data_IF_653395839045
#
_entry.id   IF_653395839045
#
_cell.length_a   1.000
_cell.length_b   1.000
_cell.length_c   1.000
_cell.angle_alpha   90.00
_cell.angle_beta   90.00
_cell.angle_gamma   90.00
#
_symmetry.space_group_name_H-M   'P 1'
#
loop_
_entity.id
_entity.type
_entity.pdbx_description
1 polymer ?
#
# COMPACT_ATOMS: atom_id res chain seq x y z
N UNK A 1 6.12 1.32 -8.98
CA UNK A 1 7.72 0.57 -8.13
C UNK A 1 7.05 -0.62 -7.10
N UNK A 2 6.75 -2.12 -7.42
CA UNK A 2 6.58 -3.05 -6.48
C UNK A 2 7.84 -3.37 -5.52
N UNK A 3 7.96 -2.89 -4.24
CA UNK A 3 9.06 -3.57 -3.86
C UNK A 3 8.77 -4.63 -2.50
N UNK A 4 9.45 -5.80 -2.84
CA UNK A 4 9.38 -6.54 -1.76
C UNK A 4 10.40 -7.36 -2.08
N UNK A 5 11.07 -7.65 -0.20
CA UNK A 5 12.47 -8.17 -0.35
C UNK A 5 12.47 -10.17 0.09
N UNK A 6 11.32 -10.17 -1.06
CA UNK A 6 10.89 -11.19 -1.41
C UNK A 6 9.57 -11.92 -2.05
N UNK A 7 8.77 -12.95 -1.70
CA UNK A 7 7.81 -13.10 -2.94
C UNK A 7 7.23 -11.99 -3.28
N UNK A 8 7.11 -11.46 -4.05
CA UNK A 8 5.79 -9.88 -4.56
C UNK A 8 4.38 -10.67 -3.93
N UNK A 9 4.41 -10.14 -3.09
CA UNK A 9 2.69 -10.59 -2.59
C UNK A 9 1.74 -10.11 -4.15
N UNK A 10 0.91 -10.94 -4.49
CA UNK A 10 -0.26 -10.67 -5.34
C UNK A 10 -1.35 -9.44 -5.38
N UNK A 11 -1.23 -9.13 -4.14
CA UNK A 11 -1.77 -7.71 -4.17
C UNK A 11 -1.11 -6.42 -4.88
N UNK A 12 0.33 -6.73 -4.59
CA UNK A 12 1.11 -5.50 -5.08
C UNK A 12 1.09 -5.50 -6.89
N UNK A 13 0.60 -6.63 -7.31
CA UNK A 13 0.92 -6.66 -8.86
C UNK A 13 -0.44 -6.23 -9.07
N UNK A 14 -1.82 -6.34 -8.42
CA UNK A 14 -3.10 -5.89 -9.08
C UNK A 14 -3.09 -4.42 -8.49
N UNK A 15 -2.76 -3.77 -7.58
CA UNK A 15 -2.26 -2.43 -7.48
C UNK A 15 -1.59 -1.63 -8.44
N UNK A 16 -0.59 -2.37 -9.21
CA UNK A 16 0.12 -2.00 -10.34
C UNK A 16 -0.55 -1.94 -11.53
N UNK A 17 -1.41 -3.46 -12.00
CA UNK A 17 -1.87 -3.22 -12.93
C UNK A 17 -3.58 -2.31 -12.64
N UNK A 18 -3.88 -1.91 -11.89
CA UNK A 18 -5.19 -0.58 -11.63
C UNK A 18 -4.79 0.84 -11.67
N UNK A 19 -3.38 1.00 -11.31
CA UNK A 19 -2.95 2.32 -11.02
C UNK A 19 -2.22 2.10 -12.75
N UNK A 20 -1.58 1.37 -13.59
CA UNK A 20 -1.81 1.26 -14.86
C UNK A 20 -2.67 1.67 -15.82
N UNK A 21 -4.24 0.98 -15.30
CA UNK A 21 -5.62 1.08 -15.98
C UNK A 21 -6.19 2.43 -16.12
N UNK A 22 -5.70 3.13 -14.45
CA UNK A 22 -6.06 4.76 -14.18
C UNK A 22 -5.21 5.67 -14.64
N UNK A 23 -3.68 5.57 -14.82
CA UNK A 23 -2.98 6.30 -15.53
C UNK A 23 -3.68 6.45 -17.31
N UNK A 24 -3.62 4.92 -18.00
CA UNK A 24 -3.93 5.45 -19.38
C UNK A 24 -4.98 5.76 -19.74
N UNK A 25 -6.23 5.18 -18.49
CA UNK A 25 -7.53 5.80 -18.87
C UNK A 25 -7.48 7.88 -18.75
N UNK A 26 -5.92 8.13 -17.97
CA UNK A 26 -6.16 9.71 -17.94
C UNK A 26 -5.37 10.09 -18.89
N UNK A 27 -5.34 9.32 -20.13
CA UNK A 27 -4.40 9.76 -21.27
C UNK A 27 -2.74 9.85 -21.21
N UNK A 28 -2.11 9.53 -20.16
CA UNK A 28 -0.67 9.02 -20.09
C UNK A 28 -0.41 7.81 -20.85
N UNK A 29 0.30 8.07 -21.48
CA UNK A 29 0.57 6.79 -23.00
C UNK A 29 1.79 5.83 -22.20
N UNK A 30 1.81 4.91 -22.20
CA UNK A 30 2.37 3.65 -21.91
C UNK A 30 4.36 4.01 -21.77
N UNK A 31 4.92 4.80 -22.88
CA UNK A 31 5.67 4.75 -23.62
C UNK A 31 6.36 6.14 -22.18
N UNK A 32 5.56 6.77 -21.58
CA UNK A 32 6.31 7.50 -20.59
C UNK A 32 5.78 6.85 -19.09
N UNK A 33 5.50 5.25 -19.19
CA UNK A 33 5.61 4.80 -17.80
C UNK A 33 6.83 3.69 -17.92
N UNK A 34 7.12 3.90 -17.02
CA UNK A 34 8.09 2.70 -16.32
C UNK A 34 7.84 2.12 -14.97
N UNK A 35 8.12 0.69 -15.44
CA UNK A 35 7.46 -0.14 -14.38
C UNK A 35 8.62 -0.86 -13.97
N UNK A 36 9.12 -0.52 -12.61
CA UNK A 36 9.90 -1.19 -11.12
C UNK A 36 9.27 -2.37 -10.68
N UNK A 37 9.82 -3.64 -10.78
CA UNK A 37 9.36 -4.78 -9.68
C UNK A 37 10.11 -5.48 -9.66
N UNK A 38 10.50 -6.44 -8.77
CA UNK A 38 11.70 -7.23 -8.24
C UNK A 38 11.15 -8.08 -9.11
N UNK A 39 11.92 -9.16 -9.52
CA UNK A 39 12.57 -10.36 -10.40
C UNK A 39 11.16 -11.43 -10.49
N UNK A 40 10.95 -11.75 -9.11
CA UNK A 40 10.41 -12.58 -9.02
C UNK A 40 8.61 -12.56 -9.00
N UNK A 41 8.09 -10.90 -9.61
CA UNK A 41 6.60 -10.51 -9.57
C UNK A 41 6.71 -10.30 -11.33
N UNK A 42 7.93 -10.16 -12.35
CA UNK A 42 7.97 -9.90 -13.41
C UNK A 42 7.40 -10.51 -14.58
N UNK A 43 6.69 -12.22 -14.27
CA UNK A 43 6.20 -12.57 -15.08
C UNK A 43 4.74 -12.72 -14.68
N UNK A 44 4.29 -12.43 -13.83
CA UNK A 44 3.02 -12.76 -13.08
C UNK A 44 2.39 -11.18 -13.59
N UNK A 45 2.82 -10.28 -12.99
CA UNK A 45 2.88 -8.83 -14.09
C UNK A 45 2.56 -8.85 -15.36
N UNK A 46 2.99 -9.54 -16.01
CA UNK A 46 3.41 -9.21 -17.42
C UNK A 46 2.17 -10.28 -18.23
N UNK A 47 1.85 -11.05 -17.60
CA UNK A 47 0.59 -11.93 -17.27
C UNK A 47 -0.73 -10.88 -17.69
N UNK A 48 -0.36 -10.56 -15.93
CA UNK A 48 -1.92 -9.41 -15.88
C UNK A 48 -2.14 -8.66 -17.02
N UNK A 49 -1.12 -7.66 -17.18
CA UNK A 49 -0.52 -6.70 -18.49
C UNK A 49 -1.54 -7.18 -19.90
N UNK A 50 -1.00 -7.86 -20.06
CA UNK A 50 -1.32 -8.71 -21.32
C UNK A 50 -2.98 -8.82 -21.11
N UNK A 51 -3.45 -9.87 -20.25
CA UNK A 51 -4.77 -10.83 -20.33
C UNK A 51 -6.36 -9.24 -19.57
N UNK A 52 -5.30 -8.69 -18.53
CA UNK A 52 -6.53 -7.77 -18.56
C UNK A 52 -6.66 -6.13 -18.92
N UNK A 53 -5.79 -5.85 -19.82
CA UNK A 53 -5.23 -4.54 -20.17
C UNK A 53 -5.26 -4.40 -21.94
N UNK A 54 -4.32 -5.31 -22.44
CA UNK A 54 -4.31 -6.00 -23.81
C UNK A 54 -2.63 -5.19 -23.88
N UNK A 55 -2.17 -5.39 -23.26
CA UNK A 55 -0.94 -3.95 -22.98
C UNK A 55 0.13 -5.51 -23.04
N UNK A 56 1.05 -5.46 -24.44
CA UNK A 56 1.61 -6.52 -24.59
C UNK A 56 3.39 -5.72 -25.28
N UNK A 57 3.98 -6.44 -24.80
CA UNK A 57 6.01 -6.02 -24.63
C UNK A 57 6.01 -4.53 -23.92
N UNK A 58 5.98 -4.83 -22.64
CA UNK A 58 6.40 -4.09 -21.37
C UNK A 58 7.54 -4.10 -20.82
N UNK A 59 8.64 -3.36 -21.12
CA UNK A 59 9.42 -3.21 -20.37
C UNK A 59 9.37 -3.14 -18.75
N UNK A 60 9.87 -4.10 -17.85
CA UNK A 60 10.15 -4.21 -16.49
C UNK A 60 11.31 -4.22 -16.11
N UNK A 61 11.83 -3.29 -15.15
CA UNK A 61 13.14 -3.25 -14.63
C UNK A 61 13.00 -3.81 -13.03
N UNK A 62 14.10 -4.39 -12.45
CA UNK A 62 14.15 -4.64 -10.94
C UNK A 62 14.37 -3.18 -10.49
N UNK A 63 14.38 -3.41 -9.18
CA UNK A 63 14.24 -2.04 -8.21
C UNK A 63 15.53 -1.58 -8.02
N UNK A 64 16.41 -2.36 -8.15
CA UNK A 64 17.85 -2.49 -8.36
C UNK A 64 18.10 -1.31 -9.38
N UNK A 65 17.76 -1.02 -10.42
CA UNK A 65 17.86 -0.55 -11.58
C UNK A 65 17.54 0.66 -11.01
N UNK A 66 16.53 1.54 -10.27
CA UNK A 66 16.52 2.53 -10.45
C UNK A 66 17.35 4.09 -10.23
N UNK A 67 18.50 4.05 -9.47
CA UNK A 67 19.22 4.44 -9.48
C UNK A 67 19.47 5.26 -11.36
N UNK A 68 19.76 3.46 -11.58
CA UNK A 68 19.97 3.79 -13.26
C UNK A 68 19.61 4.85 -14.18
N UNK A 69 17.81 4.35 -14.03
CA UNK A 69 17.06 4.86 -14.66
C UNK A 69 16.78 6.20 -14.63
N UNK A 70 16.67 6.78 -13.64
CA UNK A 70 16.36 7.81 -12.92
C UNK A 70 17.58 8.88 -13.74
N UNK A 71 18.45 8.16 -14.06
CA UNK A 71 19.75 8.91 -14.44
C UNK A 71 19.56 8.98 -15.89
N UNK A 72 18.97 8.56 -17.29
CA UNK A 72 18.93 7.94 -18.38
C UNK A 72 17.96 8.54 -18.89
N UNK A 73 16.74 8.70 -17.90
CA UNK A 73 15.52 9.49 -18.45
C UNK A 73 15.48 11.09 -19.26
N UNK A 74 16.23 11.44 -19.51
CA UNK A 74 16.40 12.49 -20.07
C UNK A 74 15.50 13.53 -20.49
N UNK A 75 14.56 12.70 -21.38
CA UNK A 75 13.64 13.68 -21.89
C UNK A 75 12.55 14.21 -21.25
N UNK A 76 12.35 13.43 -20.02
CA UNK A 76 11.70 14.21 -18.70
C UNK A 76 12.03 15.57 -18.57
N UNK A 77 11.26 16.91 -17.51
CA UNK A 77 11.69 17.34 -16.53
C UNK A 77 11.03 17.16 -15.40
N UNK A 78 9.70 16.18 -15.56
CA UNK A 78 8.76 16.54 -14.13
C UNK A 78 8.79 14.65 -14.00
N UNK A 79 9.38 14.25 -12.73
CA UNK A 79 8.75 12.74 -12.74
C UNK A 79 7.52 12.77 -11.51
N UNK A 80 6.70 11.58 -12.01
CA UNK A 80 5.68 11.14 -11.10
C UNK A 80 6.20 9.44 -10.61
N UNK A 81 5.74 9.74 -9.29
CA UNK A 81 6.83 7.92 -8.53
C UNK A 81 5.67 7.11 -7.85
N UNK A 82 4.61 6.40 -8.32
CA UNK A 82 4.01 5.51 -7.26
C UNK A 82 4.58 4.45 -6.72
N UNK A 83 4.80 4.29 -5.83
CA UNK A 83 5.43 3.57 -4.91
C UNK A 83 4.45 2.53 -4.27
N UNK A 84 4.66 1.14 -4.31
CA UNK A 84 3.83 -0.51 -3.81
C UNK A 84 4.35 -0.65 -2.85
N UNK A 85 3.84 -1.60 -1.97
CA UNK A 85 5.41 -3.06 -1.39
C UNK A 85 5.31 -2.68 -0.21
N UNK A 86 6.00 -3.54 0.14
CA UNK A 86 6.56 -3.73 1.73
C UNK A 86 7.46 -2.26 2.38
N UNK A 87 7.43 -1.62 3.35
CA UNK A 87 7.88 -0.92 4.64
C UNK A 87 8.10 -1.35 5.68
N UNK A 88 9.38 -0.58 6.04
CA UNK A 88 9.42 -1.21 7.78
C UNK A 88 9.86 0.24 8.38
N UNK A 89 10.21 0.60 9.73
CA UNK A 89 10.65 1.05 10.18
C UNK A 89 11.70 1.94 10.05
N UNK A 90 12.90 1.35 9.12
CA UNK A 90 14.08 1.50 8.41
C UNK A 90 13.61 2.25 7.14
N UNK A 91 12.96 1.38 6.07
CA UNK A 91 13.55 1.55 4.83
C UNK A 91 11.96 1.15 4.14
N UNK A 92 12.18 1.24 2.47
CA UNK A 92 11.02 0.30 1.81
C UNK A 92 11.66 -0.74 1.14
N UNK A 93 11.18 -2.17 1.90
CA UNK A 93 11.68 -3.25 2.00
C UNK A 93 12.23 -3.57 0.16
N UNK A 94 13.11 -3.15 -0.81
CA UNK A 94 13.05 -3.69 -2.10
C UNK A 94 13.92 -4.81 -2.12
N UNK A 95 14.35 -5.32 -3.32
CA UNK A 95 15.53 -5.74 -3.01
C UNK A 95 16.82 -5.42 -2.56
N UNK A 96 17.14 -4.56 -3.00
CA UNK A 96 18.16 -3.57 -1.98
C UNK A 96 17.29 -2.74 -1.71
N UNK A 97 17.51 -3.19 -0.08
CA UNK A 97 16.35 -1.85 0.95
C UNK A 97 16.69 -0.35 0.38
N UNK A 98 15.78 0.32 0.31
CA UNK A 98 15.88 1.74 -0.43
C UNK A 98 15.29 2.70 1.10
N UNK A 99 16.42 3.06 2.01
CA UNK A 99 16.40 4.24 2.91
C UNK A 99 15.83 5.66 1.82
N UNK A 100 15.40 6.31 3.15
CA UNK A 100 14.91 7.85 2.92
C UNK A 100 15.72 8.47 1.84
N UNK A 101 17.01 9.34 2.76
CA UNK A 101 18.06 9.37 2.10
C UNK A 101 18.93 9.01 0.66
N UNK A 102 18.82 7.95 0.30
CA UNK A 102 18.99 7.29 -0.79
C UNK A 102 18.20 7.25 -1.69
N UNK A 103 17.06 7.23 -1.63
CA UNK A 103 15.69 7.75 -2.61
C UNK A 103 15.86 9.30 -3.26
N UNK A 104 16.09 10.37 -1.85
CA UNK A 104 16.24 11.69 -2.21
C UNK A 104 17.14 11.68 -3.18
N UNK A 105 18.56 10.81 -2.66
CA UNK A 105 19.58 11.01 -3.19
C UNK A 105 19.51 10.74 -4.62
N UNK A 106 19.19 9.43 -5.19
CA UNK A 106 19.02 9.24 -6.47
C UNK A 106 18.06 10.19 -7.18
N UNK A 107 16.91 10.72 -6.67
CA UNK A 107 15.73 11.78 -7.38
C UNK A 107 16.78 13.11 -7.97
N UNK A 108 17.54 13.59 -6.67
CA UNK A 108 18.03 14.79 -6.86
C UNK A 108 19.24 14.70 -7.24
N UNK A 109 20.50 13.56 -7.60
CA UNK A 109 21.50 13.11 -8.63
C UNK A 109 20.84 13.19 -10.37
N UNK A 110 19.51 13.27 -10.82
CA UNK A 110 19.11 13.12 -11.58
C UNK A 110 18.21 14.75 -12.20
N UNK A 111 19.59 15.41 -12.45
CA UNK A 111 19.84 17.12 -12.32
C UNK A 111 18.80 17.64 -13.62
N UNK A 112 18.18 16.80 -14.45
CA UNK A 112 17.18 17.22 -15.24
C UNK A 112 15.66 16.97 -15.13
N UNK A 113 15.71 16.52 -13.63
CA UNK A 113 14.35 16.63 -13.26
C UNK A 113 14.33 18.10 -12.55
N UNK A 114 13.39 18.85 -12.59
CA UNK A 114 12.92 20.18 -11.88
C UNK A 114 11.72 19.98 -10.80
N UNK A 115 11.38 18.85 -11.37
CA UNK A 115 9.92 18.54 -10.33
C UNK A 115 9.85 17.03 -9.97
N UNK A 116 9.19 16.33 -8.74
CA UNK A 116 9.31 14.99 -8.60
C UNK A 116 7.93 14.80 -7.57
N UNK A 117 7.12 14.09 -7.53
CA UNK A 117 6.21 14.04 -6.74
C UNK A 117 6.78 12.54 -6.91
N UNK A 118 6.32 11.89 -5.66
CA UNK A 118 6.77 10.50 -4.86
C UNK A 118 5.37 9.78 -4.14
N UNK A 119 4.13 9.27 -4.59
CA UNK A 119 3.60 8.63 -3.79
C UNK A 119 4.02 7.20 -3.10
N UNK A 120 3.79 7.07 -2.06
CA UNK A 120 4.02 6.28 -0.56
C UNK A 120 2.66 5.21 -0.48
N UNK A 121 2.75 4.25 -0.90
CA UNK A 121 1.76 3.05 -0.45
C UNK A 121 2.03 2.73 0.74
N UNK A 122 3.34 2.21 1.04
CA UNK A 122 3.86 1.40 2.01
C UNK A 122 3.69 1.45 3.57
N UNK A 123 3.56 0.92 4.19
CA UNK A 123 3.24 0.70 5.60
C UNK A 123 5.08 1.52 6.18
N UNK A 124 4.34 2.35 7.34
CA UNK A 124 5.74 3.25 8.03
C UNK A 124 6.30 4.66 6.59
N UNK A 125 5.31 5.14 5.92
CA UNK A 125 5.83 5.91 4.70
C UNK A 125 6.39 7.07 5.25
N UNK A 126 5.45 7.38 6.63
CA UNK A 126 6.01 8.86 7.04
C UNK A 126 7.86 8.42 7.90
N UNK A 127 8.28 7.84 7.26
CA UNK A 127 9.60 7.60 7.57
C UNK A 127 10.73 8.38 6.94
N UNK A 128 9.99 8.78 5.63
CA UNK A 128 10.07 9.72 4.51
C UNK A 128 9.71 11.05 5.03
N UNK A 129 9.17 11.39 6.30
CA UNK A 129 8.40 12.44 6.03
C UNK A 129 9.02 13.89 6.24
N UNK A 130 10.65 13.70 6.70
CA UNK A 130 11.63 14.93 7.23
C UNK A 130 13.08 14.93 6.39
N UNK A 131 12.95 14.38 5.41
CA UNK A 131 13.79 14.52 4.19
C UNK A 131 14.03 16.00 3.58
N UNK A 132 15.22 16.59 3.16
CA UNK A 132 15.53 18.06 2.70
C UNK A 132 15.17 17.42 1.37
N UNK A 133 13.76 17.98 1.12
CA UNK A 133 13.28 17.75 -0.25
C UNK A 133 13.06 18.52 -1.08
N UNK A 134 13.19 20.38 -0.63
CA UNK A 134 12.95 21.36 -1.17
C UNK A 134 14.04 21.54 -2.05
N UNK A 135 14.03 22.41 -3.22
CA UNK A 135 15.40 23.21 -4.17
C UNK A 135 16.53 24.27 -2.95
N UNK A 136 17.45 23.87 -3.05
CA UNK A 136 18.31 25.00 -2.97
C UNK A 136 18.84 25.71 -3.73
N UNK A 137 18.88 26.83 -3.17
CA UNK A 137 19.56 28.15 -3.91
C UNK A 137 18.43 27.98 -5.57
N UNK A 138 17.23 27.72 -5.83
CA UNK A 138 16.49 27.47 -6.93
C UNK A 138 17.13 26.93 -7.98
N UNK A 139 18.05 26.20 -7.48
CA UNK A 139 18.93 24.41 -8.34
C UNK A 139 18.48 23.64 -7.97
N UNK A 140 18.40 22.50 -8.88
CA UNK A 140 17.78 21.32 -8.62
C UNK A 140 16.27 21.13 -8.28
N UNK A 141 15.90 19.63 -8.28
CA UNK A 141 14.79 19.14 -8.44
C UNK A 141 13.67 19.32 -6.90
N UNK A 142 12.70 19.87 -7.21
CA UNK A 142 11.71 20.21 -6.04
C UNK A 142 10.60 19.22 -6.18
N UNK A 143 11.15 18.26 -5.01
CA UNK A 143 10.64 17.17 -4.09
C UNK A 143 9.19 17.04 -3.21
N UNK A 144 8.17 16.80 -4.07
CA UNK A 144 6.86 16.73 -3.50
C UNK A 144 6.71 15.15 -2.67
N UNK A 145 6.31 14.68 -1.41
CA UNK A 145 6.33 13.37 -0.81
C UNK A 145 5.14 13.57 -0.66
N UNK A 146 4.56 12.39 -0.67
CA UNK A 146 2.39 12.12 0.01
C UNK A 146 2.55 10.51 0.46
N UNK A 147 3.07 10.37 1.74
CA UNK A 147 2.68 8.87 1.76
C UNK A 147 1.38 8.82 2.73
N UNK A 148 0.93 7.66 2.56
CA UNK A 148 -0.62 6.87 2.67
C UNK A 148 -0.62 6.60 4.10
N UNK A 149 0.76 6.64 5.20
CA UNK A 149 0.19 6.57 6.69
C UNK A 149 1.15 7.33 7.14
N UNK A 150 1.80 7.65 8.34
CA UNK A 150 2.51 8.19 9.07
C UNK A 150 3.86 7.12 9.73
N UNK A 151 3.92 7.24 11.11
CA UNK A 151 4.94 5.94 11.75
C UNK A 151 4.06 4.66 12.31
N UNK A 152 3.10 4.33 11.31
CA UNK A 152 2.34 3.47 11.10
C UNK A 152 2.11 2.33 9.91
N UNK A 153 1.30 1.09 10.24
CA UNK A 153 1.17 0.57 9.25
C UNK A 153 -0.17 1.27 8.17
N UNK A 154 0.25 0.63 6.84
CA UNK A 154 -0.40 1.34 5.84
C UNK A 154 -1.85 0.11 5.80
N UNK A 155 -3.16 0.20 5.71
CA UNK A 155 -4.27 -0.37 5.54
C UNK A 155 -4.74 -1.33 3.88
N UNK A 156 -5.11 -2.19 3.77
CA UNK A 156 -5.51 -2.34 2.34
C UNK A 156 -6.36 -3.39 2.77
N UNK A 157 -7.62 -3.14 2.01
CA UNK A 157 -8.58 -3.33 1.88
C UNK A 157 -9.42 -4.18 0.73
N UNK A 158 -10.11 -5.28 1.29
CA UNK A 158 -11.18 -5.81 -0.04
C UNK A 158 -11.50 -5.14 -0.89
N UNK A 159 -11.27 -5.16 -2.31
CA UNK A 159 -11.88 -4.42 -3.38
C UNK A 159 -12.23 -5.28 -4.58
N UNK A 160 -13.24 -4.52 -6.07
CA UNK A 160 -13.33 -5.19 -6.66
C UNK A 160 -13.67 -4.09 -8.00
N UNK A 161 -12.75 -4.32 -9.10
CA UNK A 161 -12.68 -3.56 -10.08
C UNK A 161 -13.34 -4.69 -11.87
N UNK A 162 -13.65 -3.45 -12.71
CA UNK A 162 -13.84 -4.03 -13.94
C UNK A 162 -12.89 -3.74 -14.93
N UNK A 163 -12.21 -4.53 -15.37
CA UNK A 163 -11.33 -4.92 -16.23
C UNK A 163 -12.03 -4.91 -17.62
N UNK A 164 -12.22 -4.60 -18.21
CA UNK A 164 -12.79 -4.44 -19.55
C UNK A 164 -14.37 -5.63 -19.09
N UNK A 165 -14.09 -6.54 -19.41
CA UNK A 165 -15.46 -7.61 -19.36
C UNK A 165 -15.26 -8.32 -18.09
N UNK A 166 -13.94 -8.45 -17.28
CA UNK A 166 -13.82 -9.30 -16.29
C UNK A 166 -14.00 -8.35 -14.78
N UNK A 167 -14.56 -9.21 -13.83
CA UNK A 167 -14.42 -8.36 -12.65
C UNK A 167 -13.37 -9.16 -11.91
N UNK A 168 -12.63 -8.23 -11.31
CA UNK A 168 -11.27 -8.99 -10.71
C UNK A 168 -11.44 -8.31 -9.31
N UNK A 169 -11.08 -9.40 -8.34
CA UNK A 169 -11.19 -8.81 -6.42
C UNK A 169 -9.41 -8.62 -6.36
N UNK A 170 -9.35 -8.02 -5.11
CA UNK A 170 -8.03 -8.23 -4.66
C UNK A 170 -8.03 -7.51 -3.06
N UNK A 171 -7.49 -7.82 -2.36
CA UNK A 171 -6.81 -7.07 -1.08
C UNK A 171 -6.05 -5.79 -1.57
N UNK A 172 -6.68 -4.04 -1.50
CA UNK A 172 -5.62 -2.82 -2.49
C UNK A 172 -5.40 -2.62 -1.60
N UNK A 173 -3.99 -1.63 -2.11
CA UNK A 173 -3.65 -0.50 -1.15
C UNK A 173 -4.48 0.49 -1.01
N UNK A 174 -5.35 1.54 0.06
CA UNK A 174 -6.33 1.93 -0.05
C UNK A 174 -5.70 3.22 -0.33
N UNK A 175 -5.13 3.97 0.54
CA UNK A 175 -4.09 5.18 -0.02
C UNK A 175 -4.08 5.26 -1.35
N UNK A 176 -3.28 4.47 -2.50
CA UNK A 176 -3.04 4.20 -3.64
C UNK A 176 -4.77 3.77 -4.33
N UNK A 177 -5.63 3.21 -4.00
CA UNK A 177 -6.44 3.28 -5.11
C UNK A 177 -7.37 4.62 -4.77
N UNK A 178 -7.42 4.96 -3.76
CA UNK A 178 -7.61 6.36 -3.44
C UNK A 178 -7.09 7.39 -4.55
N UNK A 179 -6.06 7.78 -4.95
CA UNK A 179 -5.02 8.27 -5.72
C UNK A 179 -5.29 7.77 -6.92
N UNK A 180 -5.54 6.76 -7.68
CA UNK A 180 -6.00 5.90 -8.97
C UNK A 180 -7.50 6.54 -9.23
N UNK A 181 -8.04 6.45 -8.55
CA UNK A 181 -9.73 6.95 -8.68
C UNK A 181 -9.92 8.32 -8.32
N UNK A 182 -8.99 9.49 -7.88
CA UNK A 182 -8.40 10.52 -8.67
C UNK A 182 -8.08 11.01 -10.15
N UNK A 183 -7.05 10.20 -10.15
CA UNK A 183 -6.44 10.14 -11.53
C UNK A 183 -7.34 10.00 -12.91
N UNK A 184 -8.07 9.38 -12.23
CA UNK A 184 -9.48 8.66 -13.48
C UNK A 184 -10.87 9.95 -13.32
N UNK A 185 -10.32 10.58 -12.50
CA UNK A 185 -11.40 11.62 -11.73
C UNK A 185 -11.21 12.73 -10.94
N UNK A 186 -10.27 13.34 -11.87
CA UNK A 186 -10.01 14.57 -10.92
C UNK A 186 -10.85 15.55 -10.87
N UNK A 187 -10.83 16.19 -9.25
CA UNK A 187 -11.53 17.47 -8.99
C UNK A 187 -10.65 17.77 -8.16
N UNK A 188 -11.15 19.16 -8.19
CA UNK A 188 -10.77 20.38 -7.12
C UNK A 188 -11.29 20.25 -5.57
N UNK A 189 -10.38 20.31 -4.76
CA UNK A 189 -10.95 20.08 -3.26
C UNK A 189 -11.14 20.98 -2.61
N UNK A 190 -9.99 22.02 -2.95
CA UNK A 190 -10.05 23.49 -2.03
C UNK A 190 -10.65 24.64 -3.05
N UNK A 191 -11.18 24.20 -3.83
CA UNK A 191 -12.02 25.69 -4.46
C UNK A 191 -11.18 26.29 -5.47
N UNK A 192 -10.07 26.22 -5.88
CA UNK A 192 -8.82 27.48 -6.62
C UNK A 192 -8.71 27.02 -7.84
N UNK A 193 -10.01 26.43 -8.35
CA UNK A 193 -10.10 26.53 -9.97
C UNK A 193 -8.54 25.31 -10.75
N UNK A 194 -7.80 24.89 -9.77
CA UNK A 194 -7.09 23.80 -9.90
C UNK A 194 -6.99 22.63 -9.31
N UNK A 195 -6.16 21.90 -10.48
CA UNK A 195 -6.23 20.26 -10.35
C UNK A 195 -4.91 19.78 -10.04
N UNK A 196 -4.42 20.22 -8.67
CA UNK A 196 -2.81 19.85 -8.19
C UNK A 196 -2.72 18.65 -7.47
N UNK A 197 -1.48 18.41 -7.32
CA UNK A 197 -0.70 17.44 -6.34
C UNK A 197 -1.34 17.42 -4.99
N UNK A 198 -1.68 18.25 -4.41
CA UNK A 198 -2.42 18.84 -3.44
C UNK A 198 -3.98 17.90 -3.07
N UNK A 199 -4.30 18.39 -4.08
CA UNK A 199 -5.87 18.01 -4.17
C UNK A 199 -6.12 16.70 -3.92
N UNK A 200 -4.97 15.68 -4.99
CA UNK A 200 -5.05 14.21 -4.94
C UNK A 200 -4.49 13.87 -3.76
N UNK A 201 -4.20 14.36 -2.84
CA UNK A 201 -3.87 13.93 -1.64
C UNK A 201 -4.74 14.41 -0.92
N UNK A 202 -5.77 15.42 -1.10
CA UNK A 202 -6.78 15.26 0.27
C UNK A 202 -7.80 14.45 -0.02
N UNK A 203 -7.90 13.89 -1.38
CA UNK A 203 -9.05 13.22 -2.19
C UNK A 203 -8.33 11.71 -1.34
N UNK A 204 -7.29 11.45 -1.56
CA UNK A 204 -7.18 9.94 -1.48
C UNK A 204 -7.00 10.08 0.07
N UNK A 205 -6.39 11.19 1.18
CA UNK A 205 -6.59 10.63 2.66
C UNK A 205 -7.75 11.20 3.14
N UNK A 206 -9.01 11.83 2.38
CA UNK A 206 -10.50 11.39 2.70
C UNK A 206 -10.76 10.36 2.71
N UNK A 207 -10.70 9.96 1.31
CA UNK A 207 -11.22 8.59 0.37
C UNK A 207 -10.81 7.10 2.00
N UNK A 208 -9.63 7.20 1.88
CA UNK A 208 -9.06 6.67 3.19
C UNK A 208 -9.96 6.74 4.39
N UNK A 209 -10.22 7.42 5.15
CA UNK A 209 -10.72 8.01 6.03
C UNK A 209 -11.96 7.76 6.25
N UNK A 210 -12.86 8.15 5.03
CA UNK A 210 -14.49 7.47 4.60
C UNK A 210 -14.26 5.86 4.58
N UNK A 211 -13.74 5.51 4.11
CA UNK A 211 -13.72 3.83 3.76
C UNK A 211 -13.65 3.40 5.37
N UNK A 212 -12.18 3.81 6.05
CA UNK A 212 -12.25 3.58 7.67
C UNK A 212 -13.47 3.31 8.42
N UNK A 213 -13.75 4.93 8.43
CA UNK A 213 -15.35 5.01 9.47
C UNK A 213 -16.43 4.55 9.16
N UNK A 214 -16.59 3.91 7.42
CA UNK A 214 -17.69 3.21 7.16
C UNK A 214 -17.45 1.72 7.50
N UNK A 215 -16.30 1.12 7.41
CA UNK A 215 -15.90 -0.37 7.83
C UNK A 215 -15.58 -0.08 9.42
N UNK A 216 -15.52 0.95 10.23
CA UNK A 216 -15.55 0.57 11.71
C UNK A 216 -17.10 0.68 11.97
N UNK A 217 -17.64 1.63 11.28
CA UNK A 217 -18.93 1.77 11.55
C UNK A 217 -19.94 0.57 11.78
N UNK A 218 -19.34 -0.55 10.38
CA UNK A 218 -20.34 -1.55 10.00
C UNK A 218 -20.57 -2.29 10.56
N UNK A 219 -19.08 -3.08 10.75
CA UNK A 219 -18.00 -4.19 10.97
C UNK A 219 -17.51 -4.35 12.17
N UNK A 220 -17.04 -3.17 12.96
CA UNK A 220 -16.36 -3.33 13.95
C UNK A 220 -16.99 -3.89 15.25
N UNK A 221 -18.67 -3.72 15.58
CA UNK A 221 -18.94 -4.02 16.46
C UNK A 221 -19.26 -5.67 16.69
N UNK A 222 -19.64 -6.17 15.27
CA UNK A 222 -19.77 -7.55 15.09
C UNK A 222 -18.71 -8.67 15.07
N UNK A 223 -17.67 -7.81 14.71
CA UNK A 223 -15.92 -8.34 15.22
C UNK A 223 -15.44 -8.38 16.59
N UNK A 224 -16.39 -7.67 17.63
CA UNK A 224 -16.09 -7.49 19.18
C UNK A 224 -16.81 -8.41 19.20
N UNK A 225 -18.11 -8.49 19.33
CA UNK A 225 -19.32 -9.29 19.65
C UNK A 225 -18.67 -10.84 19.57
N UNK A 226 -18.25 -11.45 18.12
CA UNK A 226 -17.64 -12.66 17.69
C UNK A 226 -15.94 -13.06 18.59
N UNK A 227 -15.41 -11.81 18.79
CA UNK A 227 -14.34 -11.88 19.11
C UNK A 227 -14.15 -12.14 21.08
N UNK A 228 -15.32 -11.73 21.42
CA UNK A 228 -15.47 -11.71 22.90
C UNK A 228 -16.30 -13.27 22.95
N UNK A 229 -16.94 -13.58 22.08
CA UNK A 229 -17.51 -15.28 22.12
C UNK A 229 -16.69 -16.27 21.83
N UNK A 230 -15.40 -15.78 20.83
CA UNK A 230 -14.97 -16.63 20.56
C UNK A 230 -13.49 -16.98 21.90
N UNK A 231 -13.35 -15.73 22.51
CA UNK A 231 -12.56 -15.84 23.68
C UNK A 231 -13.04 -16.38 24.98
N UNK A 232 -14.50 -15.95 25.21
CA UNK A 232 -15.63 -16.70 26.29
C UNK A 232 -15.36 -18.17 26.23
N UNK A 233 -15.97 -18.75 25.24
CA UNK A 233 -15.43 -20.79 24.37
C UNK A 233 -14.31 -20.56 25.17
N UNK A 234 -13.36 -20.45 24.54
CA UNK A 234 -11.42 -21.02 25.06
C UNK A 234 -11.36 -20.64 26.47
N UNK A 235 -11.87 -20.18 27.22
CA UNK A 235 -11.85 -19.87 28.26
C UNK A 235 -12.75 -21.10 29.30
N UNK A 236 -13.77 -21.03 28.70
CA UNK A 236 -14.83 -22.37 29.32
C UNK A 236 -14.39 -23.47 28.57
N UNK A 237 -13.37 -23.47 27.87
CA UNK A 237 -12.63 -25.56 27.25
C UNK A 237 -11.55 -25.37 28.06
N UNK A 238 -10.85 -24.12 28.58
CA UNK A 238 -9.94 -24.19 29.42
C UNK A 238 -10.29 -24.47 30.87
N UNK A 239 -11.37 -24.54 31.30
CA UNK A 239 -11.97 -24.93 32.57
C UNK A 239 -12.27 -25.84 32.73
N UNK A 240 -13.03 -26.67 31.34
CA UNK A 240 -13.36 -28.39 31.58
C UNK A 240 -12.18 -28.79 31.29
N UNK A 241 -10.96 -28.48 30.39
CA UNK A 241 -10.19 -28.81 30.03
C UNK A 241 -9.49 -29.51 31.92
N UNK A 242 -9.40 -28.45 32.53
CA UNK A 242 -8.82 -28.30 33.46
C UNK A 242 -9.88 -29.57 34.63
N UNK A 243 -10.90 -29.48 34.59
CA UNK A 243 -12.15 -30.22 35.18
C UNK A 243 -11.88 -31.73 35.24
N UNK A 244 -11.74 -32.10 33.96
CA UNK A 244 -11.82 -33.40 33.14
C UNK A 244 -10.16 -33.75 33.36
N UNK A 245 -9.41 -33.36 33.82
CA UNK A 245 -7.69 -33.79 34.19
C UNK A 245 -8.08 -35.15 34.91
N UNK A 246 -7.95 -36.51 34.12
CA UNK A 246 -8.06 -37.84 34.97
C UNK A 246 -6.56 -38.32 34.77
N UNK A 247 -5.66 -38.92 35.37
CA UNK A 247 -4.96 -40.18 35.97
C UNK A 247 -4.60 -41.42 35.32
N UNK A 248 -4.21 -42.03 34.16
CA UNK A 248 -3.96 -43.57 34.21
C UNK A 248 -2.73 -43.81 34.36
N UNK A 249 -2.15 -44.71 35.33
CA UNK A 249 -0.61 -44.93 35.75
C UNK A 249 0.09 -43.97 35.62
N UNK A 250 -0.48 -42.40 36.27
CA UNK A 250 0.69 -41.62 36.76
C UNK A 250 0.63 -40.47 35.56
N UNK A 251 -0.11 -41.08 34.39
CA UNK A 251 -0.02 -40.42 33.16
C UNK A 251 -1.37 -38.96 33.01
N UNK A 252 -1.33 -37.91 32.55
CA UNK A 252 -2.50 -36.99 32.24
C UNK A 252 -2.77 -37.81 30.91
N UNK A 253 -4.16 -38.13 31.06
CA UNK A 253 -4.64 -38.52 29.32
C UNK A 253 -5.75 -36.96 29.00
N UNK A 254 -5.54 -36.93 27.65
CA UNK A 254 -5.55 -35.44 26.95
C UNK A 254 -7.26 -35.59 26.63
N UNK A 255 -8.11 -34.76 26.62
CA UNK A 255 -9.43 -34.87 26.27
C UNK A 255 -8.99 -34.27 24.36
N UNK A 256 -8.77 -34.89 23.49
CA UNK A 256 -8.34 -34.78 22.28
C UNK A 256 -9.34 -33.76 21.39
N UNK A 257 -10.11 -34.00 21.78
CA UNK A 257 -11.88 -33.09 21.33
C UNK A 257 -11.45 -31.61 21.72
N UNK A 258 -11.51 -31.43 22.88
CA UNK A 258 -10.99 -29.91 23.63
C UNK A 258 -9.95 -29.80 23.34
N UNK A 259 -9.18 -30.51 23.14
CA UNK A 259 -7.75 -29.60 22.95
C UNK A 259 -7.52 -29.51 21.32
N UNK A 260 -8.36 -30.17 20.45
CA UNK A 260 -8.50 -29.35 18.56
C UNK A 260 -9.40 -28.26 18.76
N UNK A 261 -10.88 -28.36 19.75
CA UNK A 261 -11.62 -26.73 19.23
C UNK A 261 -10.79 -26.03 20.58
N UNK A 262 -10.04 -26.26 21.21
CA UNK A 262 -9.25 -25.02 21.55
C UNK A 262 -7.79 -24.68 20.79
N UNK A 263 -7.48 -24.97 20.26
CA UNK A 263 -6.67 -24.81 18.88
C UNK A 263 -7.54 -24.18 18.32
N UNK A 264 -8.48 -24.65 17.72
CA UNK A 264 -9.41 -23.55 16.59
C UNK A 264 -9.65 -22.25 16.68
N UNK A 265 -10.06 -22.66 18.59
CA UNK A 265 -10.65 -21.34 19.22
C UNK A 265 -9.51 -20.36 19.24
N UNK A 266 -8.63 -20.74 19.46
CA UNK A 266 -7.09 -19.84 18.94
C UNK A 266 -6.98 -19.53 17.96
N UNK A 267 -6.80 -19.93 17.02
CA UNK A 267 -6.98 -19.82 15.42
C UNK A 267 -8.13 -18.77 15.22
N UNK A 268 -9.13 -18.82 15.59
CA UNK A 268 -9.94 -18.06 15.25
C UNK A 268 -10.02 -16.66 16.32
N UNK A 269 -9.42 -16.72 17.47
CA UNK A 269 -9.20 -15.55 18.27
C UNK A 269 -8.23 -14.81 17.44
N UNK A 270 -6.93 -15.20 16.60
CA UNK A 270 -5.79 -14.52 16.20
C UNK A 270 -6.12 -13.93 14.97
N UNK A 271 -6.80 -14.46 13.90
CA UNK A 271 -7.66 -13.99 13.17
C UNK A 271 -8.68 -12.51 13.39
N UNK A 272 -9.62 -12.88 14.53
CA UNK A 272 -10.27 -11.67 14.40
C UNK A 272 -9.47 -10.33 15.35
N UNK A 273 -8.79 -10.96 16.10
CA UNK A 273 -7.74 -9.65 16.65
C UNK A 273 -7.26 -9.01 15.66
N UNK A 274 -6.36 -9.85 14.76
CA UNK A 274 -5.98 -9.12 13.68
C UNK A 274 -6.73 -8.18 12.58
N UNK A 275 -8.16 -8.65 12.83
CA UNK A 275 -9.14 -7.70 11.77
C UNK A 275 -9.29 -6.82 12.59
N UNK A 276 -9.79 -6.61 13.68
CA UNK A 276 -9.96 -5.71 14.95
C UNK A 276 -8.91 -4.85 14.48
N UNK A 277 -7.92 -5.43 14.76
CA UNK A 277 -6.53 -4.13 14.65
C UNK A 277 -6.28 -3.69 13.89
N UNK A 278 -6.46 -3.99 12.25
CA UNK A 278 -6.74 -3.48 11.20
C UNK A 278 -8.14 -2.02 11.28
N UNK A 279 -8.52 -2.26 11.90
CA UNK A 279 -9.85 -1.37 12.12
C UNK A 279 -9.41 -0.24 12.76
N UNK A 280 -9.13 -0.61 13.70
CA UNK A 280 -8.41 0.56 14.85
C UNK A 280 -7.29 1.35 14.29
N UNK A 281 -6.75 0.61 13.40
CA UNK A 281 -5.34 1.29 12.48
C UNK A 281 -5.86 2.55 12.34
N UNK A 282 -5.17 3.45 12.55
CA UNK A 282 -5.26 4.84 11.99
C UNK A 282 -4.74 5.24 10.28
N UNK A 283 -4.91 5.00 9.16
CA UNK A 283 -4.36 5.68 8.50
C UNK A 283 -3.90 7.29 7.53
N UNK A 284 -3.93 7.97 8.82
CA UNK A 284 -3.30 9.57 8.61
C UNK A 284 -2.41 9.97 7.78
N UNK A 285 -2.68 9.98 6.14
CA UNK A 285 -2.11 9.88 5.31
C UNK A 285 -1.00 11.91 5.42
N UNK A 286 0.11 11.98 4.78
CA UNK A 286 0.52 13.52 5.03
C UNK A 286 1.13 13.47 3.67
N UNK A 287 1.82 14.94 3.65
CA UNK A 287 2.84 15.38 2.42
C UNK A 287 3.90 16.39 3.20
N UNK A 288 4.40 16.06 2.41
CA UNK A 288 5.67 16.96 2.69
C UNK A 288 6.21 18.02 1.21
N UNK A 289 6.86 18.82 1.82
CA UNK A 289 6.78 20.05 0.92
C UNK A 289 5.19 20.57 0.10
N UNK A 290 4.14 20.84 0.63
CA UNK A 290 2.94 21.64 0.37
C UNK A 290 3.02 22.84 -0.33
N UNK A 291 4.01 23.67 -0.47
CA UNK A 291 3.64 24.88 -1.36
C UNK A 291 3.85 24.58 -2.40
N UNK A 292 4.98 23.80 -3.21
CA UNK A 292 5.06 23.03 -4.29
C UNK A 292 3.80 22.21 -4.61
N UNK A 293 3.39 21.31 -3.95
CA UNK A 293 2.07 20.46 -4.20
C UNK A 293 1.09 21.57 -4.76
N UNK A 294 1.11 22.66 -4.12
CA UNK A 294 -0.45 23.38 -4.97
C UNK A 294 0.01 24.05 -6.03
N UNK A 295 1.22 24.43 -6.73
CA UNK A 295 1.28 24.51 -7.91
C UNK A 295 1.80 23.41 -9.01
N UNK A 296 1.52 22.21 -8.58
CA UNK A 296 2.31 20.87 -9.50
C UNK A 296 0.60 20.68 -9.74
N UNK A 297 0.44 20.97 -11.53
CA UNK A 297 -0.80 20.74 -11.61
C UNK A 297 -0.76 19.13 -12.37
N UNK A 298 -1.84 18.52 -12.47
CA UNK A 298 -2.01 17.10 -13.15
C UNK A 298 -2.26 17.13 -14.85
#
# INVERSE_FOLDING_TARGET
MGASSGIVEERFIFDTVFGINALNKSGIPMENIRILIDSQGQDALRQKLSSLLGIENVELCGTISLERLLLEEKNYKSLVFFINGHGNHECLMAEIPIKPSVLIKYIKNATHFERAVVYLGQCFAGIFNYQPVAKIDNEGCDIVIVGATNLSASISISTSENFGLERVSWVANLFLMGLFVWFQHPIDIDGDDRLTVADSYKFAGSYVNRALHTGNKNTFPNLLVDLVQAVTKYKNLTIEKNRKKFYVGGVELVDLPIELEQKAMREKIDNLSSQVAILLNRQEAWILNAIPAQQIEY
#
